data_IF_392780619081
#
_entry.id   IF_392780619081
#
_cell.length_a   1.000
_cell.length_b   1.000
_cell.length_c   1.000
_cell.angle_alpha   90.00
_cell.angle_beta   90.00
_cell.angle_gamma   90.00
#
_symmetry.space_group_name_H-M   'P 1'
#
loop_
_entity.id
_entity.type
_entity.pdbx_description
1 polymer ?
#
# COMPACT_ATOMS: atom_id res chain seq x y z
N UNK A 1 -3.31 -8.15 -14.82
CA UNK A 1 -4.72 -6.99 -15.88
C UNK A 1 -5.30 -7.52 -13.97
N UNK A 2 -5.76 -6.41 -13.41
CA UNK A 2 -6.28 -6.10 -12.36
C UNK A 2 -8.49 -6.22 -12.56
N UNK A 3 -8.43 -6.86 -11.79
CA UNK A 3 -10.05 -7.11 -11.89
C UNK A 3 -10.77 -6.16 -11.79
N UNK A 4 -11.65 -5.74 -12.68
CA UNK A 4 -12.60 -4.17 -12.45
C UNK A 4 -13.59 -4.28 -11.58
N UNK A 5 -13.92 -6.06 -10.88
CA UNK A 5 -15.10 -6.41 -10.08
C UNK A 5 -14.59 -5.90 -8.59
N UNK A 6 -13.22 -5.86 -8.54
CA UNK A 6 -12.58 -5.51 -6.95
C UNK A 6 -12.01 -4.00 -6.53
N UNK A 7 -12.02 -4.38 -5.60
CA UNK A 7 -11.77 -2.96 -4.94
C UNK A 7 -10.28 -2.89 -5.17
N UNK A 8 -9.74 -2.49 -5.43
CA UNK A 8 -7.73 -1.89 -5.27
C UNK A 8 -7.41 -1.41 -3.98
N UNK A 9 -6.29 -2.11 -3.84
CA UNK A 9 -5.72 -1.72 -2.24
C UNK A 9 -4.07 -1.40 -2.50
N UNK A 10 -3.55 -0.63 -2.15
CA UNK A 10 -1.93 -0.35 -2.37
C UNK A 10 -1.28 -0.04 -0.98
N UNK A 11 -0.25 -1.51 -0.96
CA UNK A 11 0.56 -1.43 -0.04
C UNK A 11 1.91 -0.69 -0.21
N UNK A 12 2.04 0.29 1.11
CA UNK A 12 3.35 1.33 0.87
C UNK A 12 3.87 0.61 2.35
N UNK A 13 5.68 0.95 2.41
CA UNK A 13 6.08 0.71 3.77
C UNK A 13 7.64 1.04 3.88
N UNK A 14 7.88 2.10 5.01
CA UNK A 14 9.11 2.64 4.81
C UNK A 14 9.73 1.07 5.37
N UNK A 15 10.96 1.50 5.50
CA UNK A 15 12.47 0.24 5.47
C UNK A 15 11.84 -0.26 6.45
N UNK A 16 12.21 0.10 7.27
CA UNK A 16 11.97 -0.07 8.96
C UNK A 16 10.21 -1.13 9.03
N UNK A 17 9.48 -0.84 8.12
CA UNK A 17 8.34 -1.88 8.30
C UNK A 17 8.06 -2.56 7.42
N UNK A 18 8.87 -3.05 6.34
CA UNK A 18 8.51 -3.93 5.39
C UNK A 18 8.19 -5.25 6.17
N UNK A 19 8.98 -5.61 6.93
CA UNK A 19 8.75 -6.84 7.83
C UNK A 19 7.27 -7.43 8.11
N UNK A 20 6.75 -6.01 8.81
CA UNK A 20 5.38 -6.13 9.61
C UNK A 20 4.04 -5.88 8.28
N UNK A 21 4.68 -5.20 7.08
CA UNK A 21 3.96 -5.11 6.60
C UNK A 21 3.61 -6.64 5.51
N UNK A 22 4.55 -7.81 5.53
CA UNK A 22 4.29 -8.88 5.08
C UNK A 22 3.54 -9.26 5.56
N UNK A 23 4.27 -9.28 7.40
CA UNK A 23 3.39 -10.35 7.92
C UNK A 23 1.77 -10.47 8.16
N UNK A 24 1.55 -8.81 7.93
CA UNK A 24 0.25 -8.21 7.98
C UNK A 24 -0.47 -9.10 7.04
N UNK A 25 0.30 -8.98 5.55
CA UNK A 25 -0.53 -9.84 4.13
C UNK A 25 -0.87 -11.15 4.38
N UNK A 26 0.22 -11.60 5.04
CA UNK A 26 0.03 -13.31 5.62
C UNK A 26 -0.81 -13.70 6.36
N UNK A 27 -0.81 -12.74 7.71
CA UNK A 27 -2.04 -13.24 8.81
C UNK A 27 -3.35 -12.50 8.46
N UNK A 28 -3.76 -11.83 6.93
CA UNK A 28 -4.79 -11.92 6.48
C UNK A 28 -5.12 -12.13 4.98
N UNK A 29 -4.47 -12.90 5.04
CA UNK A 29 -4.34 -13.52 3.24
C UNK A 29 -5.84 -13.88 2.68
N UNK A 30 -6.46 -14.22 3.80
CA UNK A 30 -7.81 -14.62 3.38
C UNK A 30 -8.79 -13.05 2.52
N UNK A 31 -8.77 -11.95 3.57
CA UNK A 31 -9.26 -11.15 3.32
C UNK A 31 -8.33 -10.04 2.07
N UNK A 32 -7.16 -10.23 1.57
CA UNK A 32 -6.40 -9.33 0.87
C UNK A 32 -6.63 -9.91 -0.25
N UNK A 33 -6.55 -11.44 -0.39
CA UNK A 33 -6.81 -11.64 -1.71
C UNK A 33 -8.19 -11.20 -2.47
N UNK A 34 -8.69 -10.49 -1.68
CA UNK A 34 -10.11 -10.26 -2.51
C UNK A 34 -9.51 -9.09 -3.12
N UNK A 35 -8.50 -8.39 -2.81
CA UNK A 35 -8.41 -6.92 -3.30
C UNK A 35 -7.56 -7.10 -4.62
N UNK A 36 -7.71 -6.42 -5.71
CA UNK A 36 -6.06 -5.77 -6.64
C UNK A 36 -5.39 -5.41 -5.77
N UNK A 37 -4.28 -5.72 -5.70
CA UNK A 37 -3.01 -5.05 -5.17
C UNK A 37 -1.86 -4.40 -5.88
N UNK A 38 -1.73 -3.26 -5.42
CA UNK A 38 -0.48 -2.65 -5.39
C UNK A 38 0.69 -2.28 -4.80
N UNK A 39 1.75 -2.19 -4.89
CA UNK A 39 2.75 -2.05 -4.13
C UNK A 39 3.87 -1.55 -4.37
N UNK A 40 4.99 -0.89 -3.70
CA UNK A 40 6.33 -0.04 -4.16
C UNK A 40 7.40 -1.27 -4.02
N UNK A 41 8.02 -1.23 -4.83
CA UNK A 41 9.91 -1.74 -4.38
C UNK A 41 9.35 -3.38 -3.96
N UNK A 42 10.37 -3.27 -2.91
CA UNK A 42 10.41 -4.62 -2.30
C UNK A 42 9.44 -5.45 -1.59
N UNK A 43 8.77 -4.38 -1.12
CA UNK A 43 7.34 -4.73 -0.57
C UNK A 43 6.59 -5.76 -1.59
N UNK A 44 6.46 -5.63 -2.72
CA UNK A 44 5.72 -5.96 -3.93
C UNK A 44 6.46 -7.43 -4.12
N UNK A 45 7.45 -7.36 -4.32
CA UNK A 45 7.96 -8.87 -4.41
C UNK A 45 7.82 -9.66 -3.05
N UNK A 46 8.05 -9.29 -1.87
CA UNK A 46 7.54 -10.23 -0.83
C UNK A 46 5.88 -10.21 -0.65
N UNK A 47 5.89 -9.55 -1.16
CA UNK A 47 3.73 -10.16 -1.32
C UNK A 47 3.82 -11.09 -2.39
N UNK A 48 4.47 -10.67 -3.24
CA UNK A 48 4.19 -11.92 -4.69
C UNK A 48 4.82 -13.49 -4.26
N UNK A 49 5.88 -13.17 -3.16
CA UNK A 49 6.89 -14.68 -2.90
C UNK A 49 5.97 -14.96 -1.73
N UNK A 50 4.83 -14.58 -1.31
CA UNK A 50 3.56 -15.35 0.12
C UNK A 50 2.90 -15.57 -0.90
N UNK A 51 2.69 -15.75 -2.52
CA UNK A 51 1.46 -16.51 -3.26
C UNK A 51 0.28 -15.56 -3.84
N UNK A 52 0.86 -14.27 -3.41
CA UNK A 52 -0.10 -13.41 -3.83
C UNK A 52 0.17 -12.36 -5.35
N UNK A 53 -0.67 -12.01 -6.46
CA UNK A 53 -0.89 -11.57 -7.53
C UNK A 53 -0.69 -9.97 -6.65
N UNK A 54 -0.13 -9.39 -7.14
CA UNK A 54 0.38 -7.70 -7.04
C UNK A 54 0.99 -7.00 -7.96
N UNK A 55 0.48 -6.04 -8.54
CA UNK A 55 1.26 -5.21 -9.62
C UNK A 55 2.38 -4.16 -8.95
N UNK A 56 3.36 -4.76 -9.32
CA UNK A 56 4.92 -3.63 -8.24
C UNK A 56 4.92 -2.32 -8.77
N UNK A 57 5.05 -1.36 -8.37
CA UNK A 57 5.37 -0.27 -8.54
C UNK A 57 6.78 0.13 -8.40
N UNK A 58 7.51 1.19 -8.84
CA UNK A 58 9.25 1.28 -8.70
C UNK A 58 9.08 1.11 -6.85
N UNK A 59 10.58 1.18 -6.76
CA UNK A 59 10.38 1.72 -5.66
C UNK A 59 10.48 3.24 -5.13
N UNK A 60 10.40 3.56 -3.89
CA UNK A 60 10.37 5.03 -3.38
C UNK A 60 10.94 6.01 -4.27
N UNK A 61 12.55 5.57 -4.35
CA UNK A 61 13.79 6.68 -4.53
C UNK A 61 13.73 7.08 -6.26
N UNK A 62 13.14 5.43 -7.00
CA UNK A 62 12.67 5.64 -8.47
C UNK A 62 11.26 6.35 -8.80
N UNK A 63 10.84 6.27 -7.84
CA UNK A 63 9.80 7.09 -7.90
C UNK A 63 8.01 6.65 -8.23
N UNK A 64 7.90 5.37 -7.04
CA UNK A 64 6.59 3.98 -6.76
C UNK A 64 6.20 4.79 -6.39
N UNK A 65 6.64 5.95 -5.45
CA UNK A 65 5.39 7.04 -4.66
C UNK A 65 4.41 8.04 -5.49
N UNK A 66 5.08 7.97 -6.76
CA UNK A 66 4.76 9.10 -7.35
C UNK A 66 3.61 8.07 -8.54
N UNK A 67 3.76 6.90 -8.89
CA UNK A 67 2.92 6.28 -9.41
C UNK A 67 1.69 6.11 -8.65
N UNK A 68 1.64 5.38 -7.74
CA UNK A 68 0.53 5.34 -6.69
C UNK A 68 -0.17 6.85 -6.47
N UNK A 69 0.72 8.27 -6.23
CA UNK A 69 -0.06 8.97 -6.64
C UNK A 69 -0.76 9.36 -7.99
N UNK A 70 -0.17 9.15 -8.87
CA UNK A 70 -1.08 9.18 -9.79
C UNK A 70 -2.34 8.05 -10.02
N UNK A 71 -2.17 7.10 -9.78
CA UNK A 71 -3.77 5.98 -9.37
C UNK A 71 -4.66 6.65 -8.59
N UNK A 72 -3.90 7.42 -7.43
CA UNK A 72 -5.08 7.79 -6.54
C UNK A 72 -5.83 8.92 -7.28
N UNK A 73 -5.06 9.88 -8.42
CA UNK A 73 -5.60 11.20 -8.90
C UNK A 73 -6.75 10.01 -10.12
N UNK A 74 -6.41 9.18 -10.59
CA UNK A 74 -7.19 8.23 -11.43
C UNK A 74 -8.06 7.72 -10.95
N UNK A 75 -8.45 7.78 -10.03
CA UNK A 75 -9.37 7.10 -9.42
C UNK A 75 -9.47 5.75 -9.03
N UNK A 76 -8.28 4.99 -9.54
CA UNK A 76 -7.57 3.77 -9.56
C UNK A 76 -7.69 2.73 -8.22
N UNK A 77 -7.94 3.63 -7.20
CA UNK A 77 -7.64 2.89 -5.59
C UNK A 77 -8.65 3.48 -4.68
N UNK A 78 -9.00 2.21 -4.22
CA UNK A 78 -9.84 2.27 -3.15
C UNK A 78 -9.45 2.51 -1.79
N UNK A 79 -8.20 2.04 -1.54
CA UNK A 79 -7.83 2.19 0.02
C UNK A 79 -5.97 1.66 0.01
N UNK A 80 -5.30 2.66 1.12
CA UNK A 80 -4.45 2.43 1.48
C UNK A 80 -3.72 2.36 2.56
N UNK A 81 -2.62 1.03 2.51
CA UNK A 81 -1.88 0.96 3.74
C UNK A 81 -0.61 1.14 3.64
N UNK A 82 -0.42 2.08 4.66
CA UNK A 82 1.37 2.94 4.34
C UNK A 82 2.20 2.66 5.64
N UNK A 83 2.71 1.88 6.28
CA UNK A 83 3.12 1.35 7.54
C UNK A 83 4.34 2.36 7.34
N UNK A 84 4.08 3.25 8.04
CA UNK A 84 4.94 4.77 8.41
C UNK A 84 5.73 4.06 9.50
N UNK A 85 7.60 4.41 9.57
CA UNK A 85 8.16 4.50 10.58
C UNK A 85 8.33 5.66 11.34
N UNK A 86 7.29 5.92 12.30
CA UNK A 86 7.26 7.12 13.05
C UNK A 86 8.72 7.69 13.80
N UNK A 87 9.33 6.96 14.21
CA UNK A 87 10.89 7.01 14.66
C UNK A 87 12.39 7.09 14.01
N UNK A 88 11.63 6.59 12.44
CA UNK A 88 12.79 6.69 11.51
C UNK A 88 12.59 7.48 10.86
N UNK A 89 14.06 8.30 10.03
CA UNK A 89 14.48 9.07 9.32
C UNK A 89 15.84 9.01 8.37
N UNK A 90 14.60 8.48 6.90
CA UNK A 90 15.16 8.30 6.25
C UNK A 90 15.01 9.16 4.78
N UNK A 91 16.10 9.13 4.12
CA UNK A 91 15.25 10.66 2.84
C UNK A 91 15.09 9.81 1.46
N UNK A 92 15.35 8.48 1.38
CA UNK A 92 15.29 7.74 0.73
C UNK A 92 13.54 6.98 0.83
N UNK A 93 13.33 7.58 1.56
CA UNK A 93 11.48 6.39 1.74
C UNK A 93 10.40 7.33 0.56
N UNK A 94 9.49 6.40 0.45
CA UNK A 94 8.06 7.52 -0.19
C UNK A 94 7.59 8.45 0.75
N UNK A 95 6.85 9.20 -0.05
CA UNK A 95 6.94 10.66 0.32
C UNK A 95 5.22 10.40 1.02
N UNK A 96 4.95 10.23 2.26
CA UNK A 96 3.84 10.29 3.21
C UNK A 96 3.11 10.94 3.09
N UNK A 97 3.70 12.60 3.18
CA UNK A 97 2.73 13.66 2.58
C UNK A 97 2.01 14.03 1.92
N UNK A 98 2.75 13.49 0.76
CA UNK A 98 1.81 13.50 -0.84
C UNK A 98 1.17 13.36 -0.68
N UNK A 99 1.06 11.36 -0.20
CA UNK A 99 -0.11 10.43 -0.27
C UNK A 99 -1.37 10.45 0.59
N UNK A 100 -0.54 11.20 1.96
CA UNK A 100 -1.81 11.71 2.91
C UNK A 100 -2.60 12.48 2.11
N UNK A 101 -1.70 13.62 1.77
CA UNK A 101 -2.81 14.86 1.01
C UNK A 101 -3.61 14.08 0.03
N UNK A 102 -3.47 13.73 -0.97
CA UNK A 102 -3.87 13.03 -2.22
C UNK A 102 -5.14 12.13 -1.80
N UNK A 103 -5.10 11.24 -0.22
CA UNK A 103 -6.09 10.32 0.20
C UNK A 103 -7.04 11.33 0.26
N UNK A 104 -6.58 12.41 1.50
CA UNK A 104 -7.95 13.31 2.17
C UNK A 104 -8.76 14.27 0.52
N UNK A 105 -7.65 14.67 -0.20
CA UNK A 105 -8.25 15.22 -1.37
C UNK A 105 -9.32 14.39 -2.02
N UNK A 106 -8.88 13.06 -2.15
CA UNK A 106 -9.62 12.57 -2.85
C UNK A 106 -10.84 11.16 -2.17
N UNK A 107 -11.05 11.61 -0.71
CA UNK A 107 -11.37 10.67 -0.04
C UNK A 107 -11.43 9.16 0.07
N UNK A 108 -10.16 8.97 0.39
CA UNK A 108 -9.98 7.30 -0.10
C UNK A 108 -9.29 7.36 1.37
N UNK A 109 -9.67 5.89 1.89
CA UNK A 109 -9.53 5.65 3.33
C UNK A 109 -7.88 4.93 3.36
N UNK A 110 -6.89 5.85 4.04
CA UNK A 110 -5.51 5.45 4.33
C UNK A 110 -5.42 5.37 5.94
N UNK A 111 -4.65 3.99 5.85
CA UNK A 111 -4.11 3.15 7.01
C UNK A 111 -2.94 3.78 7.49
N UNK A 112 -1.81 4.21 8.64
CA UNK A 112 -0.32 4.29 8.95
C UNK A 112 0.07 3.31 9.62
N UNK A 113 -1.16 2.59 10.35
CA UNK A 113 -0.58 0.95 11.43
C UNK A 113 -1.49 0.25 11.27
N UNK A 114 -0.59 -0.62 11.58
CA UNK A 114 -1.42 -2.17 12.20
C UNK A 114 -3.03 -2.28 12.05
N UNK A 115 -2.95 -1.17 13.19
CA UNK A 115 -4.57 -1.55 14.21
C UNK A 115 -5.42 -0.67 12.91
N UNK A 116 -5.07 0.31 12.46
CA UNK A 116 -6.08 0.85 11.04
C UNK A 116 -6.11 0.23 10.21
N UNK A 117 -4.87 -0.27 9.85
CA UNK A 117 -4.74 -1.26 8.41
C UNK A 117 -5.72 -2.68 9.02
N UNK A 118 -5.73 -2.98 9.64
CA UNK A 118 -6.24 -4.27 9.72
C UNK A 118 -8.19 -3.93 9.85
N UNK A 119 -8.63 -2.85 10.61
CA UNK A 119 -10.01 -2.44 10.01
C UNK A 119 -10.46 -1.90 8.89
N UNK A 120 -9.30 -1.19 8.15
CA UNK A 120 -9.44 -0.49 6.72
C UNK A 120 -9.62 -1.94 5.89
N UNK A 121 -9.24 -3.07 5.96
CA UNK A 121 -9.69 -4.29 4.92
C UNK A 121 -10.41 -5.22 5.25
N UNK A 122 -11.08 -4.74 6.31
CA UNK A 122 -12.60 -5.33 6.97
C UNK A 122 -13.79 -4.69 6.51
N UNK A 123 -13.09 -3.70 6.44
CA UNK A 123 -14.48 -2.62 5.79
C UNK A 123 -14.51 -2.23 4.60
N UNK A 124 -13.40 -2.44 4.08
CA UNK A 124 -13.48 -1.92 2.42
C UNK A 124 -14.29 -3.15 1.62
#
# INVERSE_FOLDING_TARGET
MPSPSKKTLALVAHDGKKAEMVAFVKDNIKLIKKFNLIATGTTGKYIEEAGLKVQKMESGPKGGDAQIAAKIVDGEINGIVFLRDPLGIHPHEPDIFMLLRLADVHNIPLATNLASASILIRAL
#
